data_IF_886255743053
#
_entry.id   IF_886255743053
#
_cell.length_a   1.000
_cell.length_b   1.000
_cell.length_c   1.000
_cell.angle_alpha   90.00
_cell.angle_beta   90.00
_cell.angle_gamma   90.00
#
_symmetry.space_group_name_H-M   'P 1'
#
loop_
_entity.id
_entity.type
_entity.pdbx_description
1 polymer ?
#
# COMPACT_ATOMS: atom_id res chain seq x y z
N UNK A 1 -8.73 3.43 1.70
CA UNK A 1 -7.74 3.86 2.39
C UNK A 1 -7.64 3.84 4.06
N UNK A 2 -6.41 3.27 4.89
CA UNK A 2 -6.66 3.03 5.64
C UNK A 2 -6.77 4.20 7.12
N UNK A 3 -6.41 4.06 8.00
CA UNK A 3 -7.28 4.76 9.35
C UNK A 3 -6.21 5.73 9.82
N UNK A 4 -4.74 5.09 10.06
CA UNK A 4 -3.66 5.77 10.08
C UNK A 4 -2.52 5.24 9.30
N UNK A 5 -1.42 6.34 9.28
CA UNK A 5 -0.29 5.67 9.40
C UNK A 5 0.25 5.16 9.85
N UNK A 6 1.48 3.51 9.60
CA UNK A 6 2.11 3.20 10.17
C UNK A 6 3.58 4.14 10.44
N UNK A 7 4.32 3.53 11.96
CA UNK A 7 5.28 3.99 12.09
C UNK A 7 6.40 2.54 10.86
N UNK A 8 7.68 3.62 10.40
CA UNK A 8 8.00 2.89 9.44
C UNK A 8 7.47 2.75 8.07
N UNK A 9 6.05 2.89 7.76
CA UNK A 9 5.90 2.88 6.07
C UNK A 9 6.34 3.22 5.38
N UNK A 10 7.06 4.77 5.23
CA UNK A 10 7.90 5.48 4.83
C UNK A 10 9.72 4.52 4.36
N UNK A 11 9.81 4.65 2.96
CA UNK A 11 10.87 3.77 2.49
C UNK A 11 10.73 2.95 1.72
N UNK A 12 12.19 2.78 0.89
CA UNK A 12 11.80 1.62 0.08
C UNK A 12 12.30 -0.02 0.49
N UNK A 13 11.35 -0.83 0.31
CA UNK A 13 11.79 -2.72 0.24
C UNK A 13 12.42 -3.60 -0.77
N UNK A 14 13.48 -3.89 -0.52
CA UNK A 14 13.63 -4.83 -1.61
C UNK A 14 12.94 -6.29 -1.13
N UNK A 15 13.32 -6.82 -2.63
CA UNK A 15 13.01 -8.28 -2.07
C UNK A 15 11.51 -8.62 -1.99
N UNK A 16 10.63 -7.92 -1.90
CA UNK A 16 9.43 -7.92 -1.77
C UNK A 16 8.72 -8.98 -2.58
N UNK A 17 7.41 -9.58 -2.38
CA UNK A 17 7.00 -10.29 -3.07
C UNK A 17 5.36 -10.46 -2.63
N UNK A 18 5.35 -10.19 -0.99
CA UNK A 18 4.28 -10.11 -0.73
C UNK A 18 4.08 -8.81 0.35
N UNK A 19 3.06 -7.73 0.13
CA UNK A 19 2.54 -6.78 1.04
C UNK A 19 1.96 -7.03 1.71
N UNK A 20 1.34 -6.51 3.41
CA UNK A 20 0.15 -6.60 3.88
C UNK A 20 -0.34 -5.81 5.22
N UNK A 21 -1.00 -5.60 5.06
CA UNK A 21 -1.76 -4.13 5.63
C UNK A 21 -3.30 -4.47 6.34
N UNK A 22 -3.10 -4.47 8.00
CA UNK A 22 -4.22 -4.45 8.72
C UNK A 22 -4.68 -3.31 9.10
N UNK A 23 -5.97 -2.82 9.25
CA UNK A 23 -6.83 -1.89 9.49
C UNK A 23 -7.65 -2.12 10.66
N UNK A 24 -7.63 -2.16 12.01
CA UNK A 24 -8.37 -2.24 12.94
C UNK A 24 -9.75 -1.48 13.05
N UNK A 25 -9.32 -0.35 12.96
CA UNK A 25 -10.15 0.49 13.04
C UNK A 25 -11.45 0.65 12.02
N UNK A 26 -10.87 0.38 10.47
CA UNK A 26 -12.08 0.06 9.70
C UNK A 26 -11.84 -1.70 9.77
N UNK A 27 -11.58 -2.63 10.26
CA UNK A 27 -12.03 -3.66 10.43
C UNK A 27 -11.81 -4.84 9.08
N UNK A 28 -10.62 -4.46 8.44
CA UNK A 28 -10.01 -4.91 7.46
C UNK A 28 -8.60 -5.38 6.84
N UNK A 29 -8.67 -6.64 6.47
CA UNK A 29 -6.79 -6.55 5.92
C UNK A 29 -6.64 -7.12 4.32
N UNK A 30 -5.68 -5.69 3.63
CA UNK A 30 -5.26 -5.87 2.41
C UNK A 30 -4.11 -6.74 2.39
N UNK A 31 -4.23 -7.70 1.36
CA UNK A 31 -3.27 -8.33 1.13
C UNK A 31 -2.87 -8.15 -0.57
N UNK A 32 -1.65 -7.65 -0.74
CA UNK A 32 -1.22 -7.80 -2.45
C UNK A 32 0.33 -8.54 -2.19
N UNK A 33 0.37 -9.36 -2.96
CA UNK A 33 1.30 -10.25 -3.97
C UNK A 33 1.75 -9.81 -5.21
N UNK A 34 2.94 -10.11 -5.36
CA UNK A 34 3.69 -9.72 -6.78
C UNK A 34 4.39 -11.17 -7.45
N UNK A 35 4.01 -11.35 -8.55
CA UNK A 35 4.49 -12.51 -9.26
C UNK A 35 6.04 -12.52 -9.01
N UNK A 36 6.60 -11.22 -9.59
CA UNK A 36 8.00 -11.34 -9.48
C UNK A 36 8.55 -10.65 -7.74
N UNK A 37 9.78 -10.81 -7.45
CA UNK A 37 10.59 -10.38 -6.48
C UNK A 37 11.05 -8.62 -6.63
N UNK A 38 10.32 -7.19 -5.75
CA UNK A 38 10.50 -6.05 -6.86
C UNK A 38 10.73 -5.42 -5.74
N UNK A 39 11.38 -3.92 -5.50
CA UNK A 39 11.36 -3.36 -4.81
C UNK A 39 10.24 -2.54 -4.52
N UNK A 40 9.73 -2.42 -3.37
CA UNK A 40 8.37 -1.57 -2.78
C UNK A 40 8.91 -0.33 -2.27
N UNK A 41 8.10 0.78 -2.58
CA UNK A 41 8.15 2.29 -2.41
C UNK A 41 6.89 2.10 -1.59
N UNK A 42 6.86 2.88 -0.33
CA UNK A 42 5.71 3.06 0.92
C UNK A 42 6.02 4.60 1.29
N UNK A 43 4.69 4.97 1.23
CA UNK A 43 4.98 6.35 2.06
C UNK A 43 3.33 7.01 2.27
N UNK A 44 3.17 7.71 3.25
CA UNK A 44 1.70 8.36 3.54
C UNK A 44 1.82 9.41 2.36
N UNK A 45 0.27 8.98 1.53
CA UNK A 45 -0.42 10.46 0.93
C UNK A 45 -1.37 10.90 2.12
N UNK A 46 -0.97 12.58 2.00
CA UNK A 46 -1.32 13.21 2.72
C UNK A 46 -1.20 14.62 1.54
N UNK A 47 -2.34 15.72 2.46
CA UNK A 47 -3.42 16.63 2.13
C UNK A 47 -2.77 18.15 2.65
N UNK A 48 -2.39 19.31 2.80
CA UNK A 48 -1.95 20.32 3.01
C UNK A 48 -3.28 21.12 2.27
N UNK A 49 -3.80 21.84 3.71
CA UNK A 49 -5.13 22.43 3.91
C UNK A 49 -4.96 24.01 4.89
N UNK A 50 -5.32 24.95 4.52
CA UNK A 50 -5.18 26.14 5.59
C UNK A 50 -6.65 26.17 5.73
N UNK A 51 -6.95 26.29 7.10
CA UNK A 51 -7.93 26.57 8.32
C UNK A 51 -7.86 27.80 8.87
N UNK A 52 -8.57 27.94 9.49
CA UNK A 52 -8.75 29.29 10.30
C UNK A 52 -7.56 29.28 11.84
N UNK A 53 -6.98 27.66 11.77
CA UNK A 53 -5.91 27.59 12.88
C UNK A 53 -4.70 27.26 12.42
N UNK A 54 -4.61 27.19 10.90
CA UNK A 54 -3.45 27.63 10.20
C UNK A 54 -3.72 26.43 9.24
N UNK A 55 -2.11 25.87 9.21
CA UNK A 55 -1.61 24.85 7.71
C UNK A 55 -2.09 23.19 8.53
N UNK A 56 -3.03 22.56 8.33
CA UNK A 56 -3.41 21.31 8.31
C UNK A 56 -3.18 20.17 7.43
N UNK A 57 -2.14 18.65 7.88
CA UNK A 57 -1.67 18.34 7.17
C UNK A 57 -2.69 16.62 7.61
N UNK A 58 -3.40 16.51 6.64
CA UNK A 58 -4.24 15.52 6.84
C UNK A 58 -3.76 13.88 6.06
N UNK A 59 -3.68 13.04 6.79
CA UNK A 59 -3.23 11.85 6.30
C UNK A 59 -4.59 11.39 5.65
N UNK A 60 -4.67 10.82 3.77
CA UNK A 60 -5.20 10.66 3.05
C UNK A 60 -5.60 8.50 2.83
N UNK A 61 -4.16 8.47 2.99
CA UNK A 61 -3.91 6.82 2.60
C UNK A 61 -2.51 6.64 2.19
N UNK A 62 -2.08 5.49 2.16
CA UNK A 62 -0.86 4.72 1.98
C UNK A 62 -0.94 4.54 0.39
N UNK A 63 0.64 5.49 0.20
CA UNK A 63 1.22 4.69 -1.19
C UNK A 63 1.58 3.52 -1.24
N UNK A 64 1.60 2.29 -1.94
CA UNK A 64 2.10 1.02 -2.03
C UNK A 64 2.59 1.32 -3.71
N UNK A 65 4.15 1.46 -4.02
CA UNK A 65 4.28 1.70 -5.14
C UNK A 65 5.53 0.28 -5.37
N UNK A 66 4.69 -0.86 -6.31
CA UNK A 66 6.09 -2.00 -6.94
C UNK A 66 6.55 -1.16 -8.00
N UNK A 67 8.45 -1.48 -7.96
CA UNK A 67 9.10 -1.25 -8.82
C UNK A 67 9.39 -2.42 -9.72
N UNK A 68 8.62 -1.98 -10.85
CA UNK A 68 9.03 -3.56 -11.82
C UNK A 68 10.28 -3.03 -12.72
N UNK A 69 11.43 -3.45 -12.55
CA UNK A 69 12.44 -3.15 -13.57
C UNK A 69 12.66 -4.12 -14.65
N UNK A 70 11.99 -3.17 -15.84
CA UNK A 70 11.57 -4.26 -17.22
C UNK A 70 12.89 -3.57 -17.97
N UNK A 71 13.53 -4.79 -18.73
CA UNK A 71 14.38 -4.89 -19.85
C UNK A 71 13.62 -5.45 -21.52
N UNK A 72 13.39 -4.83 -22.15
CA UNK A 72 12.50 -5.30 -23.54
C UNK A 72 13.37 -5.22 -24.59
N UNK A 73 12.99 -5.89 -25.15
CA UNK A 73 13.44 -5.96 -26.47
C UNK A 73 12.01 -5.55 -27.72
N UNK A 74 12.78 -5.31 -28.69
CA UNK A 74 11.75 -4.48 -29.64
C UNK A 74 10.72 -5.62 -30.31
N UNK A 75 9.49 -5.37 -29.93
CA UNK A 75 8.50 -6.42 -30.06
C UNK A 75 8.43 -7.18 -28.50
N UNK A 76 9.01 -7.08 -27.48
CA UNK A 76 8.70 -7.96 -26.38
C UNK A 76 7.16 -7.49 -25.71
N UNK A 77 6.46 -8.15 -25.16
CA UNK A 77 5.44 -7.87 -24.19
C UNK A 77 5.81 -8.36 -22.98
N UNK A 78 5.82 -7.46 -21.71
CA UNK A 78 5.26 -8.03 -20.36
C UNK A 78 4.36 -7.92 -19.57
N UNK A 79 3.81 -9.21 -19.31
CA UNK A 79 2.82 -9.31 -18.30
C UNK A 79 2.93 -8.76 -17.11
N UNK A 80 2.61 -8.31 -16.25
CA UNK A 80 2.55 -7.47 -14.75
C UNK A 80 1.24 -8.14 -14.47
N UNK A 81 0.86 -8.98 -13.25
CA UNK A 81 0.01 -9.36 -12.84
C UNK A 81 0.55 -9.12 -11.23
N UNK A 82 -0.34 -8.30 -10.60
CA UNK A 82 -0.90 -7.98 -8.68
C UNK A 82 -1.95 -8.96 -8.55
N UNK A 83 -1.65 -9.21 -7.62
CA UNK A 83 -3.44 -10.34 -6.99
C UNK A 83 -3.35 -9.40 -5.75
N UNK A 84 -5.02 -8.97 -5.42
CA UNK A 84 -5.28 -8.33 -4.09
C UNK A 84 -6.12 -9.42 -3.31
N UNK A 85 -6.28 -9.12 -2.43
CA UNK A 85 -7.24 -10.11 -1.42
C UNK A 85 -7.31 -9.14 -0.07
N UNK A 86 -8.91 -8.73 -0.04
CA UNK A 86 -9.33 -7.88 1.30
C UNK A 86 -10.20 -9.21 1.97
N UNK A 87 -10.23 -8.76 2.91
CA UNK A 87 -10.24 -10.03 3.98
C UNK A 87 -11.44 -9.00 5.06
N UNK A 88 -12.17 -9.16 5.34
CA UNK A 88 -13.07 -8.44 6.45
C UNK A 88 -12.72 -9.40 7.66
N UNK A 89 -12.19 -8.47 8.51
CA UNK A 89 -12.14 -8.98 10.27
C UNK A 89 -13.10 -8.01 10.70
N UNK A 90 -14.13 -7.66 10.52
CA UNK A 90 -15.38 -7.64 11.73
C UNK A 90 -16.40 -9.09 12.34
N UNK A 91 -15.65 -10.13 10.98
CA UNK A 91 -16.70 -11.45 11.56
C UNK A 91 -15.95 -12.74 12.34
N UNK A 92 -15.08 -11.80 13.04
CA UNK A 92 -13.92 -12.81 13.56
C UNK A 92 -14.62 -12.51 14.94
N UNK A 93 -15.49 -11.74 15.50
CA UNK A 93 -15.57 -11.27 16.96
C UNK A 93 -17.00 -12.02 17.08
N UNK A 94 -17.72 -12.45 16.98
CA UNK A 94 -18.88 -13.58 16.76
C UNK A 94 -18.72 -15.01 17.10
N UNK A 95 -18.37 -15.03 18.35
CA UNK A 95 -18.26 -17.35 18.65
C UNK A 95 -19.23 -16.55 20.23
#
# INVERSE_FOLDING_TARGET
>A
AFSCPLEGETGSFADMQKWVRRDEHFGFELKMKFHDKLELWMFPLETVSLSEGGFERTYQGTTVLPLYRLDLQPGEIREIEIVTEITDLSKNGRN
#
